data_IF_502441041736
#
_entry.id   IF_502441041736
#
_cell.length_a   1.000
_cell.length_b   1.000
_cell.length_c   1.000
_cell.angle_alpha   90.00
_cell.angle_beta   90.00
_cell.angle_gamma   90.00
#
_symmetry.space_group_name_H-M   'P 1'
#
loop_
_entity.id
_entity.type
_entity.pdbx_description
1 polymer ?
#
# COMPACT_ATOMS: atom_id res chain seq x y z
N UNK A 1 48.86 -56.84 -14.75
CA UNK A 1 48.99 -55.37 -14.16
C UNK A 1 48.70 -53.95 -14.85
N UNK A 2 47.41 -53.62 -14.16
CA UNK A 2 46.93 -52.25 -14.94
C UNK A 2 45.43 -51.96 -14.56
N UNK A 3 45.17 -52.15 -13.67
CA UNK A 3 43.33 -51.64 -13.03
C UNK A 3 43.31 -50.33 -13.88
N UNK A 4 41.89 -50.36 -14.20
CA UNK A 4 41.11 -49.46 -14.80
C UNK A 4 40.44 -49.05 -13.73
N UNK A 5 40.88 -47.55 -12.73
CA UNK A 5 39.84 -46.98 -11.74
C UNK A 5 39.02 -45.88 -12.47
N UNK A 6 37.91 -46.00 -12.03
CA UNK A 6 37.60 -44.93 -12.39
C UNK A 6 37.65 -43.44 -11.40
N UNK A 7 37.43 -42.19 -12.55
CA UNK A 7 37.44 -41.03 -11.94
C UNK A 7 36.15 -40.14 -12.17
N UNK A 8 35.43 -40.09 -10.84
CA UNK A 8 34.16 -39.16 -10.90
C UNK A 8 34.93 -37.86 -10.99
N UNK A 9 33.59 -36.78 -11.86
CA UNK A 9 34.31 -35.13 -11.56
C UNK A 9 33.11 -34.42 -10.24
N UNK A 10 33.46 -34.33 -9.75
CA UNK A 10 32.97 -33.06 -8.76
C UNK A 10 31.99 -31.93 -9.31
N UNK A 11 30.82 -31.40 -9.10
CA UNK A 11 30.26 -30.33 -8.92
C UNK A 11 30.53 -29.00 -8.95
N UNK A 12 31.24 -28.72 -10.10
CA UNK A 12 31.81 -27.34 -10.04
C UNK A 12 31.95 -26.35 -10.66
N UNK A 13 31.58 -26.82 -12.23
CA UNK A 13 31.83 -26.43 -13.41
C UNK A 13 30.05 -26.64 -14.28
N UNK A 14 29.32 -25.46 -13.95
CA UNK A 14 28.14 -24.77 -15.01
C UNK A 14 28.09 -23.60 -14.99
N UNK A 15 28.40 -23.17 -16.31
CA UNK A 15 28.13 -22.15 -16.80
C UNK A 15 26.96 -21.44 -16.91
N UNK A 16 26.08 -20.34 -16.72
CA UNK A 16 25.28 -20.09 -16.33
C UNK A 16 24.46 -20.15 -17.83
N UNK A 17 22.97 -20.63 -18.35
CA UNK A 17 22.71 -19.99 -19.18
C UNK A 17 21.83 -19.35 -19.87
N UNK A 18 22.12 -19.18 -21.10
CA UNK A 18 21.80 -17.73 -21.75
C UNK A 18 20.37 -17.29 -20.84
N UNK A 19 19.47 -17.71 -20.47
CA UNK A 19 18.09 -17.50 -19.70
C UNK A 19 18.46 -16.61 -18.80
N UNK A 20 19.49 -17.21 -17.57
CA UNK A 20 19.98 -16.22 -16.38
C UNK A 20 20.50 -15.11 -16.60
N UNK A 21 21.01 -14.70 -17.85
CA UNK A 21 21.12 -13.38 -18.49
C UNK A 21 20.27 -12.65 -18.69
N UNK A 22 19.25 -13.06 -19.32
CA UNK A 22 18.09 -13.01 -19.89
C UNK A 22 16.62 -12.33 -19.23
N UNK A 23 17.02 -13.12 -17.95
CA UNK A 23 15.92 -12.75 -17.11
C UNK A 23 16.63 -11.79 -15.85
N UNK A 24 18.13 -11.79 -15.73
CA UNK A 24 18.24 -10.55 -14.70
C UNK A 24 18.72 -9.59 -15.72
N UNK A 25 18.62 -9.64 -16.85
CA UNK A 25 18.54 -8.20 -17.86
C UNK A 25 17.33 -7.58 -17.70
N UNK A 26 15.97 -8.78 -17.82
CA UNK A 26 14.51 -8.36 -17.44
C UNK A 26 14.24 -7.68 -16.36
N UNK A 27 14.48 -8.41 -15.40
CA UNK A 27 14.24 -7.46 -13.94
C UNK A 27 15.16 -6.35 -13.70
N UNK A 28 16.00 -6.09 -14.15
CA UNK A 28 17.22 -4.99 -14.13
C UNK A 28 16.26 -3.32 -15.28
N UNK A 29 16.00 -4.39 -16.10
CA UNK A 29 15.03 -3.14 -17.28
C UNK A 29 13.27 -2.96 -16.49
N UNK A 30 12.58 -4.04 -15.95
CA UNK A 30 11.77 -3.42 -14.72
C UNK A 30 12.49 -2.64 -13.85
N UNK A 31 12.96 -2.48 -13.40
CA UNK A 31 13.31 -1.81 -12.13
C UNK A 31 13.72 -0.68 -12.44
N UNK A 32 14.28 -0.36 -13.76
CA UNK A 32 14.65 0.88 -14.20
C UNK A 32 13.62 1.75 -14.93
N UNK A 33 12.46 0.87 -15.37
CA UNK A 33 11.35 1.55 -16.07
C UNK A 33 9.94 2.21 -15.21
N UNK A 34 9.77 1.21 -13.80
CA UNK A 34 9.91 1.50 -12.47
C UNK A 34 10.22 2.52 -12.07
N UNK A 35 11.53 3.13 -11.86
CA UNK A 35 12.25 4.42 -11.26
C UNK A 35 11.91 5.37 -12.52
N UNK A 36 11.99 5.42 -13.20
CA UNK A 36 11.74 5.96 -14.52
C UNK A 36 10.35 6.77 -14.41
N UNK A 37 9.53 5.99 -14.29
CA UNK A 37 7.82 6.55 -13.90
C UNK A 37 7.49 7.39 -12.65
N UNK A 38 8.52 7.00 -12.13
CA UNK A 38 8.70 7.92 -10.68
C UNK A 38 9.05 9.07 -10.78
N UNK A 39 9.84 9.18 -12.05
CA UNK A 39 10.91 10.65 -12.47
C UNK A 39 10.46 11.64 -13.28
N UNK A 40 8.85 11.49 -13.64
CA UNK A 40 8.65 12.16 -14.96
C UNK A 40 7.21 12.94 -14.21
N UNK A 41 7.46 13.85 -12.76
CA UNK A 41 6.20 15.01 -12.54
C UNK A 41 6.43 16.18 -11.85
N UNK A 42 7.89 17.05 -11.82
CA UNK A 42 8.01 17.53 -10.49
C UNK A 42 8.82 18.49 -11.36
N UNK A 43 8.45 18.85 -12.74
CA UNK A 43 9.19 20.24 -13.46
C UNK A 43 7.97 21.22 -14.01
N UNK A 44 6.96 20.75 -13.69
CA UNK A 44 5.80 21.47 -14.10
C UNK A 44 5.18 22.40 -13.11
N UNK A 45 5.47 22.43 -11.96
CA UNK A 45 4.81 23.03 -10.66
C UNK A 45 5.71 24.09 -10.93
N UNK A 46 7.10 24.17 -11.32
CA UNK A 46 8.33 25.42 -10.86
C UNK A 46 8.04 26.77 -11.75
N UNK A 47 7.32 26.57 -12.72
CA UNK A 47 6.54 27.63 -13.93
C UNK A 47 5.72 28.49 -13.28
N UNK A 48 4.87 28.04 -12.38
CA UNK A 48 3.64 29.21 -12.29
C UNK A 48 3.81 29.77 -10.55
N UNK A 49 4.88 30.02 -10.32
CA UNK A 49 5.69 30.64 -8.88
C UNK A 49 5.79 32.15 -9.09
N UNK A 50 6.86 31.82 -9.91
CA UNK A 50 7.53 33.12 -10.26
C UNK A 50 6.67 34.80 -10.00
N UNK A 51 5.51 34.32 -10.88
CA UNK A 51 4.53 35.56 -11.04
C UNK A 51 3.49 36.26 -9.90
N UNK A 52 4.29 34.97 -8.42
CA UNK A 52 2.99 35.47 -6.85
C UNK A 52 4.49 36.68 -6.13
N UNK A 53 5.24 36.29 -7.04
CA UNK A 53 6.40 37.00 -6.01
C UNK A 53 6.61 38.79 -6.01
N UNK A 54 5.94 39.53 -6.64
CA UNK A 54 6.32 40.89 -6.58
C UNK A 54 5.20 41.81 -5.83
N UNK A 55 4.11 41.12 -4.97
CA UNK A 55 3.20 41.81 -4.60
C UNK A 55 2.55 41.60 -3.31
N UNK A 56 3.44 40.95 -2.63
CA UNK A 56 3.33 40.53 -0.81
C UNK A 56 4.19 40.75 -0.13
N UNK A 57 4.44 42.29 -0.14
CA UNK A 57 4.53 43.12 1.51
C UNK A 57 3.82 44.03 1.72
N UNK A 58 2.55 44.24 2.81
CA UNK A 58 3.31 44.14 4.06
C UNK A 58 2.32 43.17 5.28
N UNK A 59 2.87 41.93 4.74
CA UNK A 59 2.25 40.85 5.63
C UNK A 59 3.46 40.08 6.16
N UNK A 60 4.66 39.82 6.24
CA UNK A 60 5.94 39.25 6.79
C UNK A 60 6.34 40.26 8.00
N UNK A 61 6.28 41.51 8.39
CA UNK A 61 6.60 42.09 9.44
C UNK A 61 5.41 41.71 10.53
N UNK A 62 4.20 41.91 10.71
CA UNK A 62 3.40 40.85 11.54
C UNK A 62 3.38 39.05 11.56
N UNK A 63 4.01 38.63 10.68
CA UNK A 63 4.19 37.02 11.26
C UNK A 63 5.56 36.93 12.14
N UNK A 64 6.56 37.90 11.42
CA UNK A 64 7.72 38.17 12.14
C UNK A 64 7.46 38.54 13.69
N UNK A 65 6.66 39.33 13.71
CA UNK A 65 6.38 39.66 15.21
C UNK A 65 5.81 38.99 16.49
N UNK A 66 4.46 38.56 15.58
CA UNK A 66 3.79 37.65 16.12
C UNK A 66 4.83 36.00 16.55
N UNK A 67 6.08 35.99 15.81
CA UNK A 67 6.65 34.79 15.97
C UNK A 67 7.88 35.64 17.02
N UNK A 68 7.90 36.39 16.74
CA UNK A 68 9.16 37.05 18.28
C UNK A 68 7.86 37.25 19.40
N UNK A 69 6.83 37.40 19.19
CA UNK A 69 6.40 37.28 20.82
C UNK A 69 6.17 35.58 21.35
N UNK A 70 5.73 34.88 20.29
CA UNK A 70 5.68 33.55 20.30
C UNK A 70 7.47 32.65 21.14
N UNK A 71 8.19 33.31 19.94
CA UNK A 71 9.76 32.88 20.63
C UNK A 71 10.17 33.48 21.83
N UNK A 72 9.77 35.16 22.06
CA UNK A 72 10.33 35.87 22.77
C UNK A 72 10.02 35.66 24.40
N UNK A 73 8.80 34.46 24.84
CA UNK A 73 8.12 34.10 25.43
C UNK A 73 8.91 32.60 25.85
N UNK A 74 10.39 31.94 24.81
CA UNK A 74 10.74 30.71 24.86
C UNK A 74 11.70 30.59 25.80
N UNK A 75 12.36 31.99 26.88
CA UNK A 75 13.27 31.37 27.25
C UNK A 75 12.42 30.98 28.71
N UNK A 76 11.38 31.22 29.12
CA UNK A 76 10.73 30.75 30.32
C UNK A 76 10.16 29.06 30.07
N UNK A 77 10.52 28.81 28.95
CA UNK A 77 9.50 26.99 28.36
C UNK A 77 10.26 26.00 29.17
N UNK A 78 9.44 25.28 29.75
CA UNK A 78 10.01 24.17 30.54
C UNK A 78 10.49 23.37 29.33
N UNK A 79 11.41 23.39 28.97
CA UNK A 79 12.32 22.26 28.23
C UNK A 79 12.22 20.60 28.42
N UNK A 80 11.78 19.99 27.60
CA UNK A 80 11.80 18.55 27.18
C UNK A 80 13.17 18.01 27.45
N UNK A 81 13.55 16.98 28.07
CA UNK A 81 14.85 16.04 27.97
C UNK A 81 15.27 15.84 26.33
N UNK A 82 16.46 15.81 25.97
CA UNK A 82 16.90 16.04 24.54
C UNK A 82 16.39 14.28 24.29
N UNK A 83 16.56 13.07 24.92
CA UNK A 83 16.25 11.93 24.58
C UNK A 83 15.03 11.84 24.86
N UNK A 84 14.00 12.55 25.06
CA UNK A 84 12.26 12.42 25.03
C UNK A 84 11.91 13.10 23.25
N UNK A 85 12.80 13.69 23.00
CA UNK A 85 12.74 14.42 21.81
C UNK A 85 12.75 13.72 20.79
N UNK A 86 14.10 12.87 20.81
CA UNK A 86 14.38 11.65 20.31
C UNK A 86 13.84 10.66 19.97
N UNK A 87 12.76 10.09 21.20
CA UNK A 87 11.84 8.94 20.58
C UNK A 87 10.75 9.91 19.92
N UNK A 88 10.37 11.05 20.61
CA UNK A 88 9.17 11.62 19.39
C UNK A 88 9.66 11.98 18.08
N UNK A 89 11.02 11.94 17.33
CA UNK A 89 11.13 11.53 16.08
C UNK A 89 10.73 10.52 15.93
N UNK A 90 11.72 9.48 16.57
CA UNK A 90 11.84 7.90 16.12
C UNK A 90 10.05 7.38 15.70
N UNK A 91 9.38 7.88 17.10
CA UNK A 91 7.93 7.59 16.83
C UNK A 91 6.89 8.07 15.56
N UNK A 92 7.23 9.42 15.23
CA UNK A 92 6.61 10.06 14.18
C UNK A 92 7.49 9.80 12.62
N UNK A 93 8.37 9.14 12.73
CA UNK A 93 9.18 8.40 11.53
C UNK A 93 8.04 7.05 11.18
N UNK A 94 8.06 6.38 12.46
CA UNK A 94 7.44 5.51 12.45
C UNK A 94 5.95 5.26 11.99
N UNK A 95 4.98 6.31 12.55
CA UNK A 95 4.10 6.65 11.74
C UNK A 95 3.78 6.78 10.62
N UNK A 96 4.81 7.98 10.18
CA UNK A 96 5.21 8.11 8.42
C UNK A 96 5.33 6.81 7.92
N UNK A 97 5.98 6.28 8.38
CA UNK A 97 6.44 4.60 7.28
C UNK A 97 5.57 3.98 7.13
N UNK A 98 4.27 3.74 8.22
CA UNK A 98 3.12 2.90 8.36
C UNK A 98 1.90 3.53 7.23
N UNK A 99 1.94 5.01 7.21
CA UNK A 99 0.87 5.77 6.18
C UNK A 99 1.16 5.50 5.04
N UNK A 100 2.61 5.38 4.86
CA UNK A 100 3.29 5.55 3.69
C UNK A 100 3.08 4.27 2.70
N UNK A 101 3.33 3.32 3.84
CA UNK A 101 3.27 2.51 2.96
C UNK A 101 1.82 1.48 3.23
N UNK A 102 0.69 2.37 3.80
CA UNK A 102 -0.94 1.96 3.19
C UNK A 102 -1.64 2.41 2.26
N UNK A 103 -0.93 3.63 1.96
CA UNK A 103 -1.12 4.75 0.80
C UNK A 103 -0.79 3.55 -0.24
N UNK A 104 -0.03 3.05 -0.37
CA UNK A 104 -0.10 2.05 -1.72
C UNK A 104 -0.75 0.47 -1.33
N UNK A 105 -0.51 0.12 -0.21
CA UNK A 105 -0.68 -1.30 -0.46
C UNK A 105 -2.28 -1.63 -0.09
N UNK A 106 -3.07 -0.46 0.47
CA UNK A 106 -4.39 -0.59 0.95
C UNK A 106 -5.36 -0.78 -0.59
N UNK A 107 -4.44 -0.83 -1.94
CA UNK A 107 -4.86 -1.29 -3.11
C UNK A 107 -5.03 -2.95 -3.38
N UNK A 108 -4.52 -3.61 -2.18
CA UNK A 108 -4.53 -4.87 -2.39
C UNK A 108 -6.63 -4.93 -1.98
N UNK A 109 -7.04 -4.13 -1.20
CA UNK A 109 -8.19 -4.35 -1.24
C UNK A 109 -9.21 -3.81 -2.38
N UNK A 110 -8.60 -3.31 -3.16
CA UNK A 110 -9.80 -3.02 -4.33
C UNK A 110 -9.57 -4.18 -5.63
N UNK A 111 -9.93 -5.16 -5.99
CA UNK A 111 -10.17 -6.15 -6.32
C UNK A 111 -9.77 -5.74 -7.95
N UNK A 112 -9.92 -4.63 -8.36
CA UNK A 112 -9.82 -4.40 -10.00
C UNK A 112 -8.48 -2.93 -10.01
N UNK A 113 -7.88 -3.79 -9.30
CA UNK A 113 -6.79 -2.92 -9.08
C UNK A 113 -5.50 -2.85 -10.13
N UNK A 114 -5.35 -4.11 -11.29
CA UNK A 114 -4.51 -4.47 -12.05
C UNK A 114 -5.40 -4.16 -13.22
N UNK A 115 -6.59 -4.10 -13.35
CA UNK A 115 -7.58 -3.98 -14.10
C UNK A 115 -8.80 -2.84 -14.32
N UNK A 116 -8.19 -1.56 -14.26
CA UNK A 116 -9.22 -0.45 -14.13
C UNK A 116 -10.57 -0.74 -15.00
N UNK A 117 -11.21 -0.08 -14.78
CA UNK A 117 -12.63 -0.49 -15.19
C UNK A 117 -12.06 0.57 -16.46
N UNK A 118 -12.29 0.14 -17.90
CA UNK A 118 -12.27 -0.09 -19.14
C UNK A 118 -13.55 0.48 -19.34
N UNK A 119 -14.53 1.76 -19.49
CA UNK A 119 -15.54 1.68 -19.43
C UNK A 119 -16.05 1.03 -21.15
N UNK A 120 -15.79 0.21 -21.57
CA UNK A 120 -15.55 -0.31 -22.69
C UNK A 120 -16.38 -1.61 -22.43
N UNK A 121 -15.65 -2.40 -21.19
CA UNK A 121 -16.02 -3.71 -20.79
C UNK A 121 -17.35 -3.77 -20.31
N UNK A 122 -17.59 -2.74 -19.29
CA UNK A 122 -19.07 -2.76 -18.49
C UNK A 122 -19.46 -2.91 -18.78
N UNK A 123 -19.54 -2.44 -20.24
CA UNK A 123 -20.96 -2.26 -21.15
C UNK A 123 -21.04 -3.66 -21.55
N UNK A 124 -20.08 -4.72 -22.53
CA UNK A 124 -20.20 -6.14 -23.26
C UNK A 124 -20.61 -7.04 -22.05
N UNK A 125 -20.20 -6.86 -20.35
CA UNK A 125 -20.54 -7.64 -19.32
C UNK A 125 -22.03 -7.74 -18.64
N UNK A 126 -22.11 -6.29 -19.20
CA UNK A 126 -23.93 -6.07 -19.10
C UNK A 126 -24.68 -6.59 -19.92
N UNK A 127 -24.93 -6.43 -21.26
CA UNK A 127 -24.94 -7.28 -22.37
C UNK A 127 -24.82 -8.71 -22.31
N UNK A 128 -23.88 -9.53 -22.30
CA UNK A 128 -23.92 -11.10 -21.79
C UNK A 128 -24.82 -10.98 -20.93
N UNK A 129 -24.84 -10.84 -19.47
CA UNK A 129 -25.92 -10.68 -18.59
C UNK A 129 -27.16 -10.86 -18.85
N UNK A 130 -27.82 -10.00 -20.00
CA UNK A 130 -28.94 -9.45 -20.04
C UNK A 130 -29.51 -10.78 -21.06
N UNK A 131 -28.40 -11.38 -21.98
CA UNK A 131 -29.19 -12.08 -23.02
C UNK A 131 -28.86 -13.71 -22.38
N UNK A 132 -28.08 -13.83 -21.08
CA UNK A 132 -28.40 -15.19 -20.61
C UNK A 132 -29.64 -15.22 -19.70
N UNK A 133 -30.10 -14.38 -19.31
CA UNK A 133 -31.38 -13.77 -18.78
C UNK A 133 -32.42 -13.89 -19.34
N UNK A 134 -32.39 -13.35 -20.83
CA UNK A 134 -33.24 -13.81 -21.89
C UNK A 134 -33.69 -15.10 -22.24
N UNK A 135 -32.20 -15.63 -22.47
CA UNK A 135 -32.19 -17.36 -22.51
C UNK A 135 -32.85 -18.25 -21.24
N UNK A 136 -32.81 -17.61 -19.60
CA UNK A 136 -33.60 -18.28 -19.01
C UNK A 136 -34.82 -17.64 -19.24
N UNK A 137 -35.37 -16.63 -19.33
CA UNK A 137 -37.09 -16.67 -19.70
C UNK A 137 -37.29 -17.35 -20.76
N UNK A 138 -37.23 -17.80 -22.08
CA UNK A 138 -37.18 -18.60 -23.38
C UNK A 138 -37.07 -20.06 -22.68
N UNK A 139 -36.29 -20.35 -21.34
CA UNK A 139 -36.93 -21.62 -21.03
C UNK A 139 -37.73 -21.97 -19.69
N UNK A 140 -38.58 -20.90 -19.40
CA UNK A 140 -39.46 -20.34 -18.35
C UNK A 140 -41.09 -20.98 -18.74
N UNK A 141 -40.98 -22.38 -18.86
CA UNK A 141 -42.70 -22.96 -19.88
C UNK A 141 -43.53 -22.32 -18.73
N UNK A 142 -43.51 -21.65 -17.24
CA UNK A 142 -44.38 -20.78 -16.89
C UNK A 142 -44.55 -19.42 -16.07
N UNK A 143 -44.99 -18.37 -15.65
CA UNK A 143 -44.96 -17.32 -15.45
C UNK A 143 -44.96 -17.00 -13.81
N UNK A 144 -44.59 -18.14 -12.83
CA UNK A 144 -44.27 -18.36 -12.18
C UNK A 144 -42.61 -18.42 -11.67
N UNK A 145 -42.16 -19.34 -12.63
CA UNK A 145 -40.70 -19.49 -12.86
C UNK A 145 -39.90 -18.14 -13.31
N UNK A 146 -40.79 -17.37 -14.28
CA UNK A 146 -40.21 -16.13 -14.90
C UNK A 146 -39.89 -15.53 -13.91
N UNK A 147 -40.60 -15.38 -12.94
CA UNK A 147 -40.54 -14.34 -11.82
C UNK A 147 -39.74 -14.35 -11.14
N UNK A 148 -39.59 -15.99 -10.96
CA UNK A 148 -38.27 -16.64 -9.69
C UNK A 148 -37.04 -16.22 -10.38
N UNK A 149 -36.79 -16.43 -11.81
CA UNK A 149 -35.57 -16.21 -12.61
C UNK A 149 -35.00 -14.25 -12.82
N UNK A 150 -36.27 -13.67 -12.29
CA UNK A 150 -36.24 -12.18 -12.14
C UNK A 150 -35.34 -11.88 -10.64
N UNK A 151 -35.98 -12.18 -10.21
CA UNK A 151 -35.87 -11.92 -8.47
C UNK A 151 -34.79 -12.96 -7.55
N UNK A 152 -34.24 -13.97 -8.25
CA UNK A 152 -33.36 -14.49 -8.11
C UNK A 152 -31.99 -13.67 -8.12
N UNK A 153 -30.96 -13.47 -6.84
CA UNK A 153 -30.01 -12.65 -6.65
C UNK A 153 -29.12 -13.45 -7.56
N UNK A 154 -28.19 -13.60 -8.55
CA UNK A 154 -27.29 -14.35 -9.17
C UNK A 154 -26.18 -15.37 -8.92
N UNK A 155 -26.86 -16.12 -9.45
CA UNK A 155 -26.01 -17.34 -8.48
C UNK A 155 -25.08 -17.48 -8.72
N UNK A 156 -24.58 -17.33 -9.89
CA UNK A 156 -23.16 -16.90 -10.40
C UNK A 156 -22.27 -15.82 -9.46
N UNK A 157 -21.49 -16.60 -8.69
CA UNK A 157 -20.42 -15.49 -7.55
C UNK A 157 -20.08 -14.22 -8.78
N UNK A 158 -20.20 -13.04 -8.67
CA UNK A 158 -19.84 -12.26 -9.64
C UNK A 158 -18.32 -12.27 -10.23
N UNK A 159 -17.66 -12.48 -10.92
CA UNK A 159 -16.54 -12.62 -11.91
C UNK A 159 -15.71 -12.04 -11.44
N UNK A 160 -14.49 -12.81 -10.83
CA UNK A 160 -13.68 -11.80 -10.83
C UNK A 160 -13.26 -11.27 -11.86
N UNK A 161 -13.01 -9.47 -11.37
CA UNK A 161 -12.52 -8.15 -12.18
C UNK A 161 -11.02 -8.06 -12.19
N UNK A 162 -10.44 -9.15 -11.51
CA UNK A 162 -8.49 -9.23 -11.90
C UNK A 162 -8.33 -9.47 -13.45
N UNK A 163 -7.05 -8.62 -13.85
CA UNK A 163 -6.71 -8.81 -14.99
C UNK A 163 -6.62 -10.31 -16.02
N UNK A 164 -6.07 -11.05 -14.88
CA UNK A 164 -6.17 -12.80 -15.21
C UNK A 164 -7.59 -13.34 -15.54
N UNK A 165 -8.25 -13.00 -14.58
CA UNK A 165 -9.55 -13.46 -15.27
C UNK A 165 -10.60 -12.91 -16.32
N UNK A 166 -10.19 -11.66 -16.85
CA UNK A 166 -10.17 -10.73 -18.36
C UNK A 166 -9.83 -11.46 -19.44
N UNK A 167 -8.68 -11.42 -19.46
CA UNK A 167 -7.36 -12.37 -20.06
C UNK A 167 -8.39 -13.71 -20.77
N UNK A 168 -8.57 -14.78 -19.32
CA UNK A 168 -9.53 -16.22 -19.38
C UNK A 168 -10.46 -15.96 -20.38
N UNK A 169 -11.44 -14.92 -19.59
CA UNK A 169 -12.96 -14.63 -20.75
C UNK A 169 -12.39 -14.17 -21.88
N UNK A 170 -11.13 -13.38 -22.50
CA UNK A 170 -10.95 -12.61 -24.26
C UNK A 170 -10.63 -14.07 -24.45
N UNK A 171 -9.63 -14.88 -23.93
CA UNK A 171 -9.22 -15.95 -24.62
C UNK A 171 -10.20 -17.59 -25.23
N UNK A 172 -10.98 -17.35 -23.89
CA UNK A 172 -12.13 -18.36 -24.30
C UNK A 172 -13.53 -17.90 -25.40
N UNK A 173 -13.72 -16.70 -25.48
CA UNK A 173 -14.32 -16.08 -26.59
C UNK A 173 -13.92 -15.93 -27.79
N UNK A 174 -12.23 -15.61 -27.81
CA UNK A 174 -11.40 -16.18 -29.09
C UNK A 174 -11.62 -17.18 -29.49
N UNK A 175 -11.37 -18.35 -28.79
CA UNK A 175 -11.43 -19.92 -28.66
C UNK A 175 -12.63 -20.07 -29.30
N UNK A 176 -14.05 -19.90 -28.66
CA UNK A 176 -15.01 -20.04 -29.22
C UNK A 176 -15.47 -19.62 -30.57
N UNK A 177 -15.12 -18.39 -30.44
CA UNK A 177 -15.03 -17.84 -32.92
C UNK A 177 -14.11 -18.76 -33.58
N UNK A 178 -13.07 -18.97 -33.20
CA UNK A 178 -12.52 -19.41 -34.04
C UNK A 178 -13.03 -20.77 -33.90
N UNK A 179 -13.43 -21.63 -33.53
CA UNK A 179 -14.31 -22.81 -33.79
C UNK A 179 -15.47 -22.99 -34.09
N UNK A 180 -16.57 -22.04 -33.89
CA UNK A 180 -17.49 -21.43 -34.58
C UNK A 180 -17.19 -21.03 -36.13
N UNK A 181 -15.70 -20.30 -36.40
CA UNK A 181 -15.99 -20.60 -37.99
C UNK A 181 -15.02 -21.38 -38.72
N UNK A 182 -14.24 -22.28 -37.99
CA UNK A 182 -13.61 -23.25 -38.51
C UNK A 182 -14.12 -24.15 -39.55
N UNK A 183 -13.67 -24.15 -40.53
CA UNK A 183 -14.59 -24.85 -41.81
C UNK A 183 -13.78 -26.12 -41.96
N UNK A 184 -12.58 -26.18 -41.54
CA UNK A 184 -11.32 -26.88 -42.52
C UNK A 184 -11.75 -28.28 -41.78
N UNK A 185 -10.90 -28.87 -42.21
CA UNK A 185 -10.75 -30.41 -41.60
C UNK A 185 -9.94 -30.94 -40.81
N UNK A 186 -10.16 -30.56 -39.23
CA UNK A 186 -9.48 -30.71 -38.16
C UNK A 186 -9.27 -29.93 -37.21
N UNK A 187 -8.53 -30.39 -35.98
CA UNK A 187 -9.06 -28.90 -34.80
C UNK A 187 -8.34 -27.86 -35.44
N UNK A 188 -8.51 -26.75 -34.87
CA UNK A 188 -8.35 -25.66 -34.46
C UNK A 188 -6.69 -25.31 -33.76
N UNK A 189 -5.83 -25.51 -33.92
CA UNK A 189 -4.23 -25.43 -32.94
C UNK A 189 -4.46 -24.15 -32.27
N UNK A 190 -4.79 -22.80 -32.55
CA UNK A 190 -5.24 -21.57 -31.65
C UNK A 190 -6.11 -21.43 -31.04
N UNK A 191 -7.23 -22.60 -31.71
CA UNK A 191 -8.43 -22.13 -30.90
C UNK A 191 -8.29 -22.86 -29.33
N UNK A 192 -7.89 -24.29 -29.92
CA UNK A 192 -7.13 -25.21 -28.87
C UNK A 192 -6.42 -24.66 -27.88
N UNK A 193 -5.26 -23.88 -28.27
CA UNK A 193 -3.98 -23.17 -27.13
C UNK A 193 -4.64 -21.75 -26.68
N UNK A 194 -5.85 -21.16 -26.89
CA UNK A 194 -6.36 -20.14 -26.33
C UNK A 194 -7.20 -20.81 -25.00
N UNK A 195 -8.09 -22.15 -25.16
CA UNK A 195 -9.00 -22.54 -24.25
C UNK A 195 -7.92 -23.17 -22.84
N UNK A 196 -6.47 -23.71 -23.16
CA UNK A 196 -6.15 -23.76 -22.70
C UNK A 196 -5.34 -22.99 -22.10
N UNK A 197 -4.90 -21.51 -22.63
CA UNK A 197 -4.69 -20.83 -21.80
C UNK A 197 -5.90 -19.59 -21.22
N UNK A 198 -7.03 -19.79 -21.11
CA UNK A 198 -8.14 -19.68 -21.04
C UNK A 198 -8.07 -20.40 -19.17
N UNK A 199 -7.96 -21.19 -19.40
CA UNK A 199 -8.08 -22.39 -18.14
C UNK A 199 -7.06 -22.26 -17.32
N UNK A 200 -5.50 -21.82 -17.50
CA UNK A 200 -4.07 -21.48 -16.99
C UNK A 200 -4.61 -19.86 -16.37
N UNK A 201 -5.07 -19.32 -16.94
CA UNK A 201 -5.23 -17.57 -16.53
C UNK A 201 -6.37 -17.90 -15.11
N UNK A 202 -7.31 -18.53 -15.25
CA UNK A 202 -8.45 -18.48 -14.30
C UNK A 202 -7.69 -18.89 -12.82
N UNK A 203 -6.74 -20.25 -13.24
CA UNK A 203 -6.06 -20.62 -12.15
C UNK A 203 -4.70 -19.53 -11.47
N UNK A 204 -4.02 -18.37 -12.31
CA UNK A 204 -3.60 -17.54 -12.30
C UNK A 204 -4.48 -16.36 -11.34
N UNK A 205 -5.49 -16.40 -11.81
CA UNK A 205 -6.37 -15.07 -11.32
C UNK A 205 -6.96 -15.65 -9.90
N UNK A 206 -7.15 -16.81 -9.30
CA UNK A 206 -7.53 -17.23 -8.52
C UNK A 206 -6.39 -17.67 -7.46
N UNK A 207 -4.95 -17.57 -8.05
CA UNK A 207 -4.22 -17.63 -6.88
C UNK A 207 -3.41 -16.31 -6.36
N UNK A 208 -4.42 -15.24 -7.01
CA UNK A 208 -3.74 -13.69 -7.31
C UNK A 208 -5.19 -13.40 -5.80
N UNK A 209 -6.22 -13.76 -6.51
CA UNK A 209 -7.69 -13.25 -5.33
C UNK A 209 -7.03 -13.92 -3.79
N UNK A 210 -6.62 -15.17 -3.88
CA UNK A 210 -5.53 -15.90 -2.36
C UNK A 210 -5.11 -14.79 -1.67
N UNK A 211 -3.83 -14.62 -2.95
CA UNK A 211 -2.73 -13.68 -2.17
C UNK A 211 -3.56 -12.05 -1.79
N UNK A 212 -4.37 -11.20 -2.46
CA UNK A 212 -5.33 -10.44 -1.92
C UNK A 212 -5.74 -10.51 -0.54
N UNK A 213 -6.62 -12.24 -0.10
CA UNK A 213 -7.17 -12.41 0.78
C UNK A 213 -5.66 -12.32 1.82
N UNK A 214 -4.95 -12.91 1.80
CA UNK A 214 -3.79 -13.29 2.59
C UNK A 214 -3.57 -12.33 2.78
N UNK A 215 -2.82 -10.72 2.14
CA UNK A 215 -2.61 -9.68 2.75
C UNK A 215 -3.64 -8.61 3.54
N UNK A 216 -4.84 -8.64 2.76
CA UNK A 216 -5.71 -7.56 3.75
C UNK A 216 -5.86 -8.29 5.06
N UNK A 217 -6.12 -9.77 5.16
CA UNK A 217 -6.69 -10.42 6.85
C UNK A 217 -5.23 -10.20 7.51
N UNK A 218 -3.72 -10.57 7.22
CA UNK A 218 -2.46 -10.07 7.89
C UNK A 218 -2.13 -9.51 8.05
N UNK A 219 -1.13 -8.69 6.68
CA UNK A 219 -0.98 -7.30 6.65
C UNK A 219 -1.48 -5.99 6.76
N UNK A 220 -2.52 -6.17 6.14
CA UNK A 220 -3.15 -4.58 6.26
C UNK A 220 -4.13 -4.74 7.74
N UNK A 221 -4.31 -5.50 8.04
CA UNK A 221 -5.46 -5.60 9.26
C UNK A 221 -4.63 -5.33 10.66
N UNK A 222 -3.27 -6.01 10.18
CA UNK A 222 -2.36 -6.03 11.56
C UNK A 222 -1.35 -4.46 11.26
N UNK A 223 -1.19 -3.91 10.17
CA UNK A 223 -0.63 -2.66 9.94
C UNK A 223 -1.39 -1.34 10.26
N UNK A 224 -2.57 -1.54 9.97
CA UNK A 224 -3.94 -0.50 10.48
C UNK A 224 -3.82 -0.91 12.00
N UNK A 225 -4.07 -1.78 12.78
CA UNK A 225 -3.69 -1.85 14.33
C UNK A 225 -3.16 -0.95 15.01
N UNK A 226 -1.22 -1.48 14.29
CA UNK A 226 -0.31 -0.86 14.41
C UNK A 226 -0.51 0.95 14.30
N UNK A 227 -1.31 1.55 13.59
CA UNK A 227 -1.74 2.75 13.43
C UNK A 227 -2.43 3.77 14.24
N UNK A 228 -3.75 2.56 14.28
CA UNK A 228 -5.08 3.22 14.82
C UNK A 228 -4.73 3.30 16.40
N UNK A 229 -4.22 2.06 16.68
CA UNK A 229 -4.11 1.41 18.57
C UNK A 229 -2.89 2.05 19.00
N UNK A 230 -1.73 1.80 18.53
CA UNK A 230 -0.53 1.85 19.66
C UNK A 230 0.04 2.87 19.29
N UNK A 231 0.25 3.67 17.91
CA UNK A 231 0.55 4.82 17.68
C UNK A 231 -0.23 6.51 18.11
N UNK A 232 -1.33 5.73 18.43
CA UNK A 232 -2.68 6.40 18.44
C UNK A 232 -2.29 6.44 20.37
N UNK A 233 -1.84 5.87 20.74
CA UNK A 233 -1.85 5.43 22.47
C UNK A 233 -0.36 6.79 22.46
N UNK A 234 1.09 6.58 21.73
CA UNK A 234 1.99 7.45 22.14
C UNK A 234 1.67 8.82 21.60
N UNK A 235 0.84 8.74 20.71
CA UNK A 235 0.60 10.24 20.05
C UNK A 235 -0.57 11.15 21.11
N UNK A 236 -1.00 10.47 21.67
CA UNK A 236 -2.47 10.44 23.54
C UNK A 236 -1.40 11.00 24.45
N UNK A 237 -0.15 10.09 24.50
CA UNK A 237 0.42 10.36 25.98
C UNK A 237 1.67 11.43 25.59
N UNK A 238 2.06 12.03 24.20
CA UNK A 238 2.41 13.07 24.05
C UNK A 238 1.76 14.24 23.89
N UNK A 239 0.65 14.68 23.70
CA UNK A 239 -0.63 15.34 23.64
C UNK A 239 -0.73 15.71 25.75
N UNK A 240 -0.50 14.42 26.50
CA UNK A 240 -0.66 14.99 27.61
C UNK A 240 0.51 15.66 28.51
N UNK A 241 1.94 15.27 27.44
CA UNK A 241 3.07 15.79 27.85
C UNK A 241 3.00 17.24 27.65
N UNK A 242 2.62 17.49 26.73
CA UNK A 242 2.25 19.29 26.09
C UNK A 242 1.02 19.76 27.45
N UNK A 243 0.35 19.17 27.48
CA UNK A 243 -0.54 19.68 28.93
C UNK A 243 -0.33 19.76 29.60
N UNK A 244 0.20 19.32 30.10
CA UNK A 244 1.36 19.24 31.66
C UNK A 244 2.38 20.01 31.62
N UNK A 245 2.78 20.25 30.32
CA UNK A 245 4.32 21.57 30.90
C UNK A 245 3.24 22.68 30.46
N UNK A 246 2.39 22.65 29.32
CA UNK A 246 1.63 24.36 29.16
C UNK A 246 0.72 24.68 30.69
N UNK A 247 0.30 23.64 31.65
CA UNK A 247 -0.07 23.79 33.03
C UNK A 247 0.80 24.31 34.13
N UNK A 248 2.14 23.78 34.12
CA UNK A 248 2.99 23.64 34.64
C UNK A 248 3.82 25.58 34.25
N UNK A 249 4.20 26.20 33.37
CA UNK A 249 4.31 26.81 32.55
C UNK A 249 3.50 28.24 32.96
N UNK A 250 1.58 27.70 33.02
CA UNK A 250 0.53 28.81 34.01
C UNK A 250 0.82 29.17 35.31
N UNK A 251 0.76 27.87 35.77
CA UNK A 251 1.02 28.03 37.81
C UNK A 251 2.00 28.95 37.87
N UNK A 252 3.08 28.25 37.14
CA UNK A 252 4.78 29.12 36.97
C UNK A 252 4.40 30.66 36.98
N UNK A 253 3.81 30.91 36.09
CA UNK A 253 3.20 32.65 35.40
C UNK A 253 2.48 33.15 36.54
N UNK A 254 1.08 32.58 36.86
CA UNK A 254 0.51 32.76 37.83
C UNK A 254 0.78 33.18 39.25
N UNK A 255 2.09 32.29 39.58
CA UNK A 255 2.80 32.75 41.04
C UNK A 255 3.75 34.00 40.99
N UNK A 256 4.68 33.61 40.20
CA UNK A 256 5.39 34.89 39.53
C UNK A 256 4.35 36.36 39.74
N UNK A 257 3.24 36.51 40.06
CA UNK A 257 3.00 37.29 39.49
C UNK A 257 2.40 38.56 38.14
N UNK A 258 2.89 37.39 37.70
CA UNK A 258 2.84 37.74 35.89
C UNK A 258 1.16 38.06 34.97
N UNK A 259 0.36 37.86 35.84
CA UNK A 259 -1.33 37.92 35.70
C UNK A 259 -1.73 39.69 35.00
N UNK A 260 -1.31 39.88 34.41
CA UNK A 260 -2.13 41.01 33.47
C UNK A 260 -1.81 41.84 34.37
N UNK A 261 -0.43 43.16 34.19
CA UNK A 261 -0.63 44.60 34.83
C UNK A 261 -1.13 45.13 33.88
N UNK A 262 -1.92 45.19 33.21
CA UNK A 262 -3.04 46.13 32.34
C UNK A 262 -3.76 47.53 33.24
N UNK A 263 -2.98 48.46 33.71
CA UNK A 263 -3.46 49.66 33.61
C UNK A 263 -3.32 49.79 34.89
N UNK A 264 -2.54 50.57 35.47
CA UNK A 264 -2.63 52.12 35.64
C UNK A 264 -1.17 52.86 35.98
N UNK A 265 -0.58 54.04 35.71
CA UNK A 265 0.50 54.44 35.64
C UNK A 265 0.92 54.51 37.30
N UNK A 266 2.19 54.05 37.70
CA UNK A 266 3.02 54.96 39.02
C UNK A 266 4.34 54.14 39.04
N UNK A 267 4.88 55.15 38.62
CA UNK A 267 6.50 55.19 39.67
C UNK A 267 6.87 53.95 40.36
N UNK A 268 8.24 53.54 39.62
CA UNK A 268 8.96 53.07 40.78
C UNK A 268 9.34 52.69 41.97
N UNK A 269 10.12 51.59 41.45
CA UNK A 269 11.32 51.39 42.99
C UNK A 269 12.19 50.01 42.83
N UNK A 270 13.32 49.53 42.56
CA UNK A 270 14.09 49.05 42.80
C UNK A 270 13.94 47.89 44.08
N UNK A 271 13.39 46.79 44.45
CA UNK A 271 13.78 46.38 45.76
C UNK A 271 13.79 44.85 45.32
N UNK A 272 14.58 43.50 45.31
CA UNK A 272 15.34 42.56 45.37
C UNK A 272 14.12 42.09 46.78
N UNK A 273 13.01 41.80 46.74
CA UNK A 273 12.11 41.30 47.69
C UNK A 273 11.90 40.34 47.00
N UNK A 274 12.33 38.85 47.36
CA UNK A 274 11.96 37.47 47.74
C UNK A 274 10.82 37.46 47.80
N UNK A 275 9.73 37.13 46.93
CA UNK A 275 8.53 37.54 46.77
C UNK A 275 8.45 36.08 47.29
N UNK A 276 7.98 35.85 48.64
CA UNK A 276 8.15 34.65 49.57
C UNK A 276 6.56 34.43 48.95
N UNK A 277 6.90 33.43 48.05
CA UNK A 277 5.93 32.64 47.16
C UNK A 277 5.11 31.94 48.30
N UNK A 278 3.74 32.58 48.23
CA UNK A 278 2.38 32.27 49.65
C UNK A 278 2.56 30.51 49.52
N UNK A 279 2.90 29.88 50.53
CA UNK A 279 2.67 28.60 50.39
C UNK A 279 1.70 27.92 49.71
N UNK A 280 0.57 28.70 49.12
CA UNK A 280 -0.49 27.72 48.24
C UNK A 280 0.22 27.75 47.17
N UNK A 281 0.57 28.60 46.83
CA UNK A 281 1.23 29.06 45.67
C UNK A 281 2.65 27.87 45.11
N UNK A 282 3.10 27.59 46.06
CA UNK A 282 4.43 26.80 46.50
C UNK A 282 3.94 25.25 45.62
N UNK A 283 2.50 25.18 46.75
CA UNK A 283 1.86 23.34 46.93
C UNK A 283 1.44 23.29 44.99
N UNK A 284 0.60 24.54 44.49
CA UNK A 284 0.25 24.42 43.29
C UNK A 284 1.75 24.15 42.17
N UNK A 285 2.41 24.41 42.65
CA UNK A 285 3.49 24.37 41.83
C UNK A 285 4.37 23.10 41.46
N UNK A 286 4.41 22.33 42.88
CA UNK A 286 4.60 21.08 43.52
C UNK A 286 4.10 19.98 42.55
N UNK A 287 2.40 20.35 43.06
CA UNK A 287 1.47 19.79 42.24
C UNK A 287 1.99 19.47 40.45
N UNK A 288 2.09 20.55 39.92
CA UNK A 288 1.93 20.68 38.75
C UNK A 288 3.40 20.26 37.84
N UNK A 289 4.22 19.96 38.75
CA UNK A 289 5.56 19.60 38.33
C UNK A 289 6.39 17.86 38.29
N UNK A 290 5.17 17.44 39.99
CA UNK A 290 4.85 15.89 39.83
C UNK A 290 3.86 15.22 38.22
N UNK A 291 2.96 15.92 37.96
CA UNK A 291 1.94 16.12 36.94
C UNK A 291 3.02 15.84 35.50
N UNK A 292 3.59 16.26 35.36
CA UNK A 292 4.70 16.82 34.57
C UNK A 292 5.51 15.97 34.42
N UNK A 293 6.44 15.65 35.37
CA UNK A 293 7.41 14.24 35.14
C UNK A 293 6.39 12.92 35.12
N UNK A 294 5.11 12.86 35.80
CA UNK A 294 4.37 11.63 35.56
C UNK A 294 4.29 11.14 34.21
N UNK A 295 3.66 12.89 33.56
CA UNK A 295 2.93 12.28 32.33
C UNK A 295 4.21 11.88 31.03
N UNK A 296 5.28 12.70 31.85
CA UNK A 296 6.94 12.36 30.58
C UNK A 296 6.94 10.76 30.42
N UNK A 297 7.14 10.54 31.93
CA UNK A 297 8.22 9.12 32.05
C UNK A 297 6.53 8.44 31.50
N UNK A 298 5.49 8.14 31.82
CA UNK A 298 4.42 7.54 31.19
C UNK A 298 4.38 7.47 29.47
N UNK A 299 4.85 8.72 29.20
CA UNK A 299 4.85 9.22 27.69
C UNK A 299 6.01 7.99 27.31
N UNK A 300 7.33 7.95 27.55
CA UNK A 300 8.65 7.22 27.43
C UNK A 300 8.50 6.16 27.18
N UNK A 301 7.64 5.61 28.29
CA UNK A 301 7.29 4.43 28.45
C UNK A 301 6.48 3.81 26.77
N UNK A 302 5.22 4.39 26.73
CA UNK A 302 4.45 4.10 26.08
C UNK A 302 5.26 4.32 24.68
N UNK A 303 6.20 5.41 24.03
CA UNK A 303 6.87 5.42 22.86
C UNK A 303 7.51 4.28 22.86
N UNK A 304 8.35 3.73 23.93
CA UNK A 304 9.06 2.55 23.62
C UNK A 304 8.86 1.20 23.77
N UNK A 305 7.97 1.40 24.06
CA UNK A 305 6.89 -0.24 23.64
C UNK A 305 6.22 0.43 22.41
N UNK A 306 6.07 1.20 21.70
CA UNK A 306 5.64 1.36 20.26
C UNK A 306 6.42 1.07 19.37
N UNK A 307 7.90 1.29 19.66
CA UNK A 307 8.86 1.22 18.93
C UNK A 307 9.37 0.11 19.09
N UNK A 308 9.61 -0.66 20.19
CA UNK A 308 10.28 -1.95 20.39
C UNK A 308 9.05 -3.11 19.92
N UNK A 309 7.83 -2.66 19.19
CA UNK A 309 7.24 -3.77 19.11
C UNK A 309 7.33 -4.43 17.74
N UNK A 310 7.69 -6.00 18.11
CA UNK A 310 7.60 -7.01 16.33
C UNK A 310 6.99 -6.97 15.54
N UNK A 311 5.52 -6.70 15.91
CA UNK A 311 4.33 -6.50 15.07
C UNK A 311 4.54 -6.14 13.73
N UNK A 312 5.16 -5.08 13.58
CA UNK A 312 5.19 -4.17 11.94
C UNK A 312 6.67 -5.14 11.01
N UNK A 313 7.26 -5.75 11.69
CA UNK A 313 8.59 -6.67 11.25
C UNK A 313 7.60 -7.83 11.04
N UNK A 314 6.49 -8.67 11.58
CA UNK A 314 6.19 -9.87 11.57
C UNK A 314 4.72 -9.16 10.31
N UNK A 315 4.43 -8.63 10.63
CA UNK A 315 3.46 -8.30 9.60
C UNK A 315 4.17 -8.21 7.90
N UNK A 316 4.96 -7.20 8.21
CA UNK A 316 5.82 -7.64 6.71
C UNK A 316 6.31 -9.14 5.85
N UNK A 317 6.63 -10.19 6.71
CA UNK A 317 7.21 -11.15 6.62
C UNK A 317 5.81 -11.96 6.15
N UNK A 318 4.52 -11.52 6.85
CA UNK A 318 3.22 -11.82 5.70
C UNK A 318 2.88 -11.39 4.97
N UNK A 319 3.14 -10.07 4.11
CA UNK A 319 3.39 -9.63 2.98
C UNK A 319 4.04 -10.43 2.14
N UNK A 320 5.77 -10.37 2.22
CA UNK A 320 6.36 -11.25 1.84
C UNK A 320 6.09 -12.33 1.36
N UNK A 321 5.66 -13.38 2.28
CA UNK A 321 5.08 -14.61 1.99
C UNK A 321 3.91 -14.73 0.98
N UNK A 322 2.79 -14.33 1.03
CA UNK A 322 1.59 -13.64 0.24
C UNK A 322 2.28 -13.80 -1.26
N UNK A 323 3.15 -12.57 -1.22
CA UNK A 323 3.58 -12.43 -2.74
C UNK A 323 4.81 -13.60 -3.18
N UNK A 324 4.83 -14.59 -2.42
CA UNK A 324 6.02 -15.53 -2.91
C UNK A 324 5.26 -16.79 -3.35
N UNK A 325 4.17 -17.14 -2.25
CA UNK A 325 3.27 -18.11 -2.66
C UNK A 325 2.51 -17.26 -4.26
N UNK A 326 1.62 -16.41 -4.36
CA UNK A 326 1.20 -16.33 -6.00
C UNK A 326 2.66 -16.53 -6.72
N UNK A 327 3.64 -15.99 -6.59
CA UNK A 327 4.29 -15.85 -7.73
C UNK A 327 4.75 -17.33 -7.70
N UNK A 328 5.01 -17.97 -7.12
CA UNK A 328 5.60 -19.13 -7.50
C UNK A 328 4.52 -20.36 -8.15
N UNK A 329 2.79 -20.06 -7.47
CA UNK A 329 1.89 -20.35 -8.07
C UNK A 329 1.60 -20.40 -9.44
N UNK A 330 1.93 -18.64 -9.66
CA UNK A 330 1.85 -18.22 -11.14
C UNK A 330 3.16 -18.87 -12.29
N UNK A 331 4.02 -18.86 -11.62
CA UNK A 331 5.21 -19.69 -12.18
C UNK A 331 4.78 -21.25 -12.84
N UNK A 332 4.90 -22.41 -11.89
CA UNK A 332 4.22 -23.33 -12.06
C UNK A 332 3.35 -23.81 -12.61
N UNK A 333 2.43 -22.89 -12.93
CA UNK A 333 0.77 -23.24 -13.36
C UNK A 333 1.41 -22.61 -15.11
N UNK A 334 1.97 -21.71 -15.92
CA UNK A 334 2.75 -21.16 -16.62
C UNK A 334 3.41 -21.98 -17.46
N UNK A 335 4.67 -22.78 -16.05
CA UNK A 335 5.24 -23.67 -17.17
C UNK A 335 5.03 -24.65 -17.33
N UNK A 336 3.49 -25.43 -16.75
CA UNK A 336 2.79 -26.43 -17.13
C UNK A 336 2.08 -26.41 -18.74
N UNK A 337 1.75 -25.08 -18.80
CA UNK A 337 1.23 -24.43 -19.85
C UNK A 337 2.01 -24.37 -21.34
N UNK A 338 3.44 -23.98 -21.02
CA UNK A 338 4.28 -23.70 -22.04
C UNK A 338 4.73 -24.61 -23.04
N UNK A 339 4.62 -26.05 -22.73
CA UNK A 339 5.40 -26.80 -23.58
C UNK A 339 4.47 -27.29 -24.11
N UNK A 340 3.18 -27.23 -23.83
CA UNK A 340 1.76 -27.95 -24.73
C UNK A 340 1.55 -26.59 -25.63
N UNK A 341 1.49 -25.49 -25.62
CA UNK A 341 1.85 -24.40 -26.71
C UNK A 341 2.83 -24.58 -27.61
N UNK A 342 4.00 -24.81 -27.09
CA UNK A 342 5.01 -25.19 -27.91
C UNK A 342 4.96 -26.04 -28.97
N UNK A 343 4.46 -27.45 -28.21
CA UNK A 343 3.80 -28.77 -29.30
C UNK A 343 2.70 -28.35 -30.20
N UNK A 344 2.09 -27.52 -29.90
CA UNK A 344 0.66 -27.16 -30.87
C UNK A 344 1.44 -26.45 -31.82
N UNK A 345 2.22 -25.35 -31.52
CA UNK A 345 3.27 -24.38 -32.67
C UNK A 345 3.90 -25.06 -33.50
N UNK A 346 3.82 -26.17 -33.02
CA UNK A 346 5.28 -27.26 -33.97
C UNK A 346 4.28 -27.82 -34.87
N UNK A 347 3.52 -28.65 -34.38
CA UNK A 347 2.18 -29.59 -35.23
C UNK A 347 1.71 -28.32 -36.42
N UNK A 348 1.57 -27.44 -35.83
CA UNK A 348 0.91 -25.48 -37.20
C UNK A 348 1.84 -25.77 -37.92
N UNK A 349 3.02 -25.42 -37.58
CA UNK A 349 4.27 -25.08 -38.60
C UNK A 349 4.38 -26.33 -39.59
N UNK A 350 4.27 -28.05 -39.02
CA UNK A 350 4.53 -29.05 -39.97
C UNK A 350 3.16 -28.94 -40.84
N UNK A 351 1.66 -28.95 -40.46
CA UNK A 351 1.06 -28.43 -41.12
C UNK A 351 1.01 -28.01 -42.59
N UNK A 352 1.47 -26.49 -41.88
CA UNK A 352 1.19 -25.46 -42.53
C UNK A 352 2.89 -25.96 -44.01
N UNK A 353 3.60 -26.35 -43.61
CA UNK A 353 4.90 -26.79 -44.45
C UNK A 353 4.50 -27.56 -45.64
N UNK A 354 4.04 -29.12 -44.85
CA UNK A 354 2.43 -29.95 -45.76
C UNK A 354 1.90 -29.68 -46.76
N UNK A 355 1.24 -28.77 -46.70
CA UNK A 355 -0.26 -28.11 -47.18
C UNK A 355 0.57 -27.43 -48.22
N UNK A 356 1.84 -26.50 -48.36
CA UNK A 356 2.61 -25.83 -49.27
C UNK A 356 3.41 -26.41 -50.20
N UNK A 357 3.89 -28.10 -49.83
CA UNK A 357 4.36 -28.83 -50.47
C UNK A 357 3.23 -29.84 -51.57
N UNK A 358 2.15 -29.78 -50.89
CA UNK A 358 1.12 -30.90 -51.48
C UNK A 358 0.66 -30.00 -52.98
N UNK A 359 0.63 -28.79 -52.48
CA UNK A 359 0.13 -27.63 -53.63
C UNK A 359 1.29 -27.19 -54.69
N UNK A 360 1.63 -27.70 -54.68
CA UNK A 360 3.13 -27.33 -55.72
C UNK A 360 3.43 -28.52 -56.42
#
# INVERSE_FOLDING_TARGET
LGSRTLFQPSPSDLQPSHLDCILSRFLKKLLKLSLRIFKMDFKSFGKNLSDFGAQITPFASRTFQFTKEQFGQAEDKTQLPPDYIDLEKKVDALKQAHQKMLAVTSQYSNEAYDYPPNIKETFQDLGRTVSEKVSLLSSATTTAEAQAALVAPPSAKPQPKTFSHAVARASLASSQLLHQNHTGAGEDQLATALEKYAITMERVGEARLAQDSQIQSSFLAGWNTTLNTNLSFATRARKNVERSRLSLDAVKAHAKGTTFKLGHGGSRTEQHEEQELSPEAQEEIEKAEDEFVTQTEEAVGVMKNVLNSPEPLRNLSELIAAQIEYHKKAYEVLSELAPVVDGLQTEQEASYRKSREEGS
#
